data_IF_115601526110
#
_entry.id   IF_115601526110
#
_cell.length_a   1.000
_cell.length_b   1.000
_cell.length_c   1.000
_cell.angle_alpha   90.00
_cell.angle_beta   90.00
_cell.angle_gamma   90.00
#
_symmetry.space_group_name_H-M   'P 1'
#
loop_
_entity.id
_entity.type
_entity.pdbx_description
1 polymer ?
#
# COMPACT_ATOMS: atom_id res chain seq x y z
N UNK A 1 15.94 9.04 2.02
CA UNK A 1 15.36 9.52 0.63
C UNK A 1 15.74 8.50 -0.81
N UNK A 2 16.25 7.94 -0.23
CA UNK A 2 17.70 7.32 -1.54
C UNK A 2 17.21 5.41 -1.23
N UNK A 3 16.43 5.04 -0.38
CA UNK A 3 16.46 3.88 -0.04
C UNK A 3 15.81 2.98 -0.88
N UNK A 4 15.35 3.72 -2.10
CA UNK A 4 14.65 2.92 -3.08
C UNK A 4 15.74 2.71 -4.31
N UNK A 5 16.62 3.03 -4.29
CA UNK A 5 18.17 3.22 -4.93
C UNK A 5 18.91 1.92 -4.68
N UNK A 6 18.54 1.14 -3.47
CA UNK A 6 19.28 -0.27 -3.63
C UNK A 6 19.30 -1.34 -4.61
N UNK A 7 20.17 -2.45 -5.04
CA UNK A 7 19.73 -3.03 -5.77
C UNK A 7 18.62 -4.30 -5.46
N UNK A 8 18.63 -4.37 -4.25
CA UNK A 8 17.46 -5.34 -3.07
C UNK A 8 16.30 -4.95 -2.91
N UNK A 9 15.65 -3.33 -3.31
CA UNK A 9 14.70 -3.13 -3.43
C UNK A 9 14.34 -2.88 -4.98
N UNK A 10 12.81 -3.24 -4.79
CA UNK A 10 12.22 -3.41 -6.43
C UNK A 10 10.69 -2.43 -6.32
N UNK A 11 10.61 -1.70 -7.04
CA UNK A 11 9.54 -0.69 -7.08
C UNK A 11 8.44 -1.21 -8.34
N UNK A 12 6.97 -1.19 -8.20
CA UNK A 12 6.22 -1.53 -9.49
C UNK A 12 4.95 -0.55 -8.68
N UNK A 13 4.39 -0.13 -9.71
CA UNK A 13 3.06 0.58 -9.78
C UNK A 13 2.02 -0.48 -9.79
N UNK A 14 0.73 -0.36 -9.55
CA UNK A 14 -0.47 -1.13 -9.31
C UNK A 14 -1.38 -0.55 -9.39
N UNK A 15 -2.29 -0.81 -9.97
CA UNK A 15 -3.91 -0.46 -9.39
C UNK A 15 -4.30 -1.81 -8.25
N UNK A 16 -4.14 -2.67 -8.24
CA UNK A 16 -4.41 -3.89 -7.45
C UNK A 16 -3.51 -5.16 -7.60
N UNK A 17 -4.02 -5.62 -6.36
CA UNK A 17 -2.10 -6.44 -6.14
C UNK A 17 -3.09 -7.73 -4.72
N UNK A 18 -2.21 -8.48 -5.15
CA UNK A 18 -2.69 -9.92 -4.44
C UNK A 18 -1.54 -10.25 -3.71
N UNK A 19 -1.52 -10.45 -2.33
CA UNK A 19 -0.26 -10.78 -1.67
C UNK A 19 -0.70 -12.41 -0.89
N UNK A 20 0.03 -13.65 -1.04
CA UNK A 20 0.10 -14.77 -0.73
C UNK A 20 1.23 -15.24 0.17
N UNK A 21 1.50 -15.40 1.33
CA UNK A 21 2.66 -15.86 2.39
C UNK A 21 2.09 -16.79 3.68
N UNK A 22 2.67 -17.49 4.08
CA UNK A 22 1.92 -18.33 5.07
C UNK A 22 2.55 -17.89 6.19
N UNK A 23 1.73 -17.50 7.28
CA UNK A 23 1.94 -17.51 8.97
C UNK A 23 2.44 -15.81 8.52
N UNK A 24 2.16 -14.64 7.89
CA UNK A 24 2.32 -13.87 7.88
C UNK A 24 1.12 -12.85 7.82
N UNK A 25 0.84 -11.67 8.69
CA UNK A 25 -0.24 -10.86 9.09
C UNK A 25 0.12 -9.33 8.30
N UNK A 26 -0.82 -9.37 7.94
CA UNK A 26 -0.98 -7.59 6.95
C UNK A 26 -1.39 -6.84 8.16
N UNK A 27 -1.00 -5.52 7.66
CA UNK A 27 -1.41 -4.21 8.61
C UNK A 27 -1.91 -3.16 7.76
N UNK A 28 -2.44 -2.66 7.95
CA UNK A 28 -2.50 -1.07 7.55
C UNK A 28 -3.03 0.00 8.06
N UNK A 29 -2.44 0.83 7.44
CA UNK A 29 -2.64 2.45 8.76
C UNK A 29 -2.03 2.32 10.10
N UNK A 30 -1.07 1.19 10.37
CA UNK A 30 -0.78 0.87 12.23
C UNK A 30 -1.74 0.03 12.51
N UNK A 31 -2.57 -0.48 12.07
CA UNK A 31 -3.78 -1.68 12.49
C UNK A 31 -3.83 -2.85 11.83
N UNK A 32 -4.37 -4.25 13.04
CA UNK A 32 -4.43 -5.68 12.52
C UNK A 32 -5.51 -5.30 11.38
N UNK A 33 -5.12 -5.90 9.88
CA UNK A 33 -6.25 -6.26 8.94
C UNK A 33 -6.62 -8.20 9.38
N UNK A 34 -5.46 -8.94 9.32
CA UNK A 34 -5.57 -9.96 8.95
C UNK A 34 -4.53 -10.98 8.74
N UNK A 35 -4.52 -12.33 8.70
CA UNK A 35 -3.37 -12.89 7.63
C UNK A 35 -3.50 -12.98 6.36
N UNK A 36 -2.35 -13.09 5.88
CA UNK A 36 -2.58 -13.46 4.06
C UNK A 36 -3.31 -14.89 3.79
N UNK A 37 -4.04 -14.92 2.84
CA UNK A 37 -3.74 -14.31 1.61
C UNK A 37 -4.89 -12.94 1.76
N UNK A 38 -4.42 -11.77 1.18
CA UNK A 38 -4.90 -10.33 1.00
C UNK A 38 -5.20 -9.88 -0.51
N UNK A 39 -6.06 -9.36 -1.08
CA UNK A 39 -6.37 -8.27 -2.05
C UNK A 39 -6.42 -6.77 -1.76
N UNK A 40 -5.23 -6.15 -2.24
CA UNK A 40 -5.43 -4.44 -2.01
C UNK A 40 -5.40 -4.30 -3.68
N UNK A 41 -6.71 -2.75 -3.33
CA UNK A 41 -7.03 -2.19 -4.10
C UNK A 41 -7.03 -0.71 -3.86
N UNK A 42 -6.23 0.52 -5.55
CA UNK A 42 -6.17 1.47 -4.81
C UNK A 42 -7.99 1.71 -6.00
N UNK A 43 -8.75 2.38 -4.66
CA UNK A 43 -9.90 3.20 -5.42
C UNK A 43 -9.48 4.56 -6.00
N UNK A 44 -9.73 5.06 -7.01
CA UNK A 44 -10.05 6.16 -7.65
C UNK A 44 -10.77 6.93 -7.52
N UNK A 45 -10.91 8.30 -6.70
CA UNK A 45 -11.27 9.39 -6.34
C UNK A 45 -12.25 8.55 -5.11
N UNK A 46 -11.66 7.62 -4.45
CA UNK A 46 -12.59 7.30 -3.14
C UNK A 46 -12.87 8.52 -1.93
N UNK A 47 -12.42 9.13 -1.88
CA UNK A 47 -12.59 10.40 -1.09
C UNK A 47 -12.71 11.84 -1.89
N UNK A 48 -13.58 12.38 -1.32
CA UNK A 48 -13.40 13.64 -1.28
C UNK A 48 -12.89 14.81 -0.04
N UNK A 49 -11.44 15.38 -0.11
CA UNK A 49 -10.48 16.00 0.60
C UNK A 49 -10.73 17.19 1.07
N UNK A 50 -11.02 17.83 1.83
CA UNK A 50 -10.89 19.30 1.85
C UNK A 50 -9.17 19.65 2.24
N UNK A 51 -8.60 20.68 1.43
CA UNK A 51 -7.09 20.99 1.76
C UNK A 51 -7.04 22.66 1.51
N UNK A 52 -5.90 22.93 2.20
CA UNK A 52 -6.06 24.00 2.02
C UNK A 52 -5.89 24.82 0.45
N UNK A 53 -5.71 25.60 -0.06
CA UNK A 53 -5.14 26.65 -1.36
C UNK A 53 -3.60 26.27 -1.18
N UNK A 54 -2.98 25.43 -2.31
CA UNK A 54 -1.13 25.72 -2.61
C UNK A 54 -1.10 27.28 -2.15
N UNK A 55 -0.21 27.39 -1.94
CA UNK A 55 0.56 28.70 -2.14
C UNK A 55 0.91 28.78 -3.76
#
# INVERSE_FOLDING_TARGET
GTHVDLPDVQTYRSRRVRLQCDGITAYADGDRVGPLPITIEAVPAALRILSHTPA
#
